data_IF_502606824138
#
_entry.id   IF_502606824138
#
_cell.length_a   1.000
_cell.length_b   1.000
_cell.length_c   1.000
_cell.angle_alpha   90.00
_cell.angle_beta   90.00
_cell.angle_gamma   90.00
#
_symmetry.space_group_name_H-M   'P 1'
#
loop_
_entity.id
_entity.type
_entity.pdbx_description
1 polymer ?
#
# COMPACT_ATOMS: atom_id res chain seq x y z
N UNK A 1 6.20 -1.68 -17.61
CA UNK A 1 7.20 -1.95 -18.14
C UNK A 1 7.55 -3.44 -17.48
N UNK A 2 8.04 -4.42 -18.96
CA UNK A 2 8.42 -5.68 -19.17
C UNK A 2 9.67 -5.82 -17.76
N UNK A 3 10.22 -5.33 -17.39
CA UNK A 3 11.05 -6.10 -16.40
C UNK A 3 10.13 -6.24 -14.78
N UNK A 4 8.96 -5.60 -14.81
CA UNK A 4 8.03 -5.34 -13.23
C UNK A 4 7.15 -6.40 -13.61
N UNK A 5 6.91 -6.61 -15.08
CA UNK A 5 5.84 -8.01 -15.28
C UNK A 5 7.05 -8.65 -15.30
N UNK A 6 7.90 -9.50 -15.21
CA UNK A 6 8.78 -10.74 -14.82
C UNK A 6 8.92 -11.04 -13.88
N UNK A 7 9.37 -9.55 -12.70
CA UNK A 7 9.14 -9.83 -11.11
C UNK A 7 7.94 -10.17 -10.73
N UNK A 8 6.71 -9.78 -11.04
CA UNK A 8 5.54 -9.83 -10.73
C UNK A 8 4.83 -11.52 -10.81
N UNK A 9 5.93 -12.42 -11.80
CA UNK A 9 5.90 -13.63 -11.44
C UNK A 9 6.08 -14.38 -10.80
N UNK A 10 7.62 -13.58 -10.34
CA UNK A 10 8.77 -14.52 -9.57
C UNK A 10 7.83 -14.66 -8.26
N UNK A 11 7.17 -13.10 -7.62
CA UNK A 11 6.88 -12.85 -6.28
C UNK A 11 5.74 -13.71 -6.87
N UNK A 12 4.46 -13.95 -7.27
CA UNK A 12 3.51 -14.73 -7.05
C UNK A 12 3.64 -16.02 -7.34
N UNK A 13 4.91 -16.74 -7.54
CA UNK A 13 5.50 -18.23 -7.62
C UNK A 13 5.65 -18.02 -6.01
N UNK A 14 6.82 -17.32 -5.34
CA UNK A 14 7.01 -17.22 -4.08
C UNK A 14 6.27 -17.46 -2.96
N UNK A 15 5.25 -16.20 -3.51
CA UNK A 15 3.99 -16.40 -2.29
C UNK A 15 2.76 -16.75 -2.63
N UNK A 16 2.89 -17.26 -3.45
CA UNK A 16 1.56 -17.56 -3.99
C UNK A 16 0.53 -16.68 -4.65
N UNK A 17 0.45 -15.53 -4.19
CA UNK A 17 -0.20 -14.25 -4.99
C UNK A 17 0.33 -12.88 -4.48
N UNK A 18 0.75 -12.02 -5.46
CA UNK A 18 0.85 -10.62 -4.87
C UNK A 18 -0.34 -9.91 -4.13
N UNK A 19 -1.38 -10.61 -4.15
CA UNK A 19 -1.99 -9.97 -2.70
C UNK A 19 -1.65 -10.19 -2.05
N UNK A 20 -1.49 -11.82 -0.98
CA UNK A 20 -0.67 -12.27 -0.21
C UNK A 20 0.47 -11.73 0.14
N UNK A 21 1.64 -11.50 -0.90
CA UNK A 21 2.59 -10.36 -0.59
C UNK A 21 2.25 -9.17 -0.39
N UNK A 22 1.26 -8.24 -0.71
CA UNK A 22 1.55 -7.22 -0.59
C UNK A 22 0.32 -6.83 1.20
N UNK A 23 -0.50 -7.81 0.92
CA UNK A 23 -1.35 -7.32 2.71
C UNK A 23 -1.31 -8.44 3.58
N UNK A 24 0.36 -9.25 3.85
CA UNK A 24 1.18 -9.13 4.94
C UNK A 24 1.65 -8.01 5.26
N UNK A 25 1.73 -6.68 5.10
CA UNK A 25 2.26 -5.45 5.14
C UNK A 25 0.95 -4.64 5.59
N UNK A 26 0.07 -4.87 5.59
CA UNK A 26 -0.86 -4.31 6.58
C UNK A 26 -0.64 -3.02 7.27
N UNK A 27 -0.74 -1.86 7.35
CA UNK A 27 0.26 -1.34 8.99
C UNK A 27 -1.08 -1.11 9.72
N UNK A 28 -0.77 -1.33 11.16
CA UNK A 28 -1.41 -1.13 12.16
C UNK A 28 -2.28 0.33 12.26
N UNK A 29 -2.99 0.34 13.49
CA UNK A 29 -3.85 1.39 13.13
C UNK A 29 -2.78 2.41 13.60
N UNK A 30 -1.72 2.48 14.29
CA UNK A 30 -0.34 3.21 15.67
C UNK A 30 0.71 3.37 14.29
N UNK A 31 0.45 2.83 12.99
CA UNK A 31 1.16 3.21 11.62
C UNK A 31 1.04 4.23 10.47
N UNK A 32 -0.25 4.69 11.18
CA UNK A 32 -1.09 5.39 10.18
C UNK A 32 -1.35 6.62 11.12
N UNK A 33 -1.97 8.27 10.05
CA UNK A 33 -1.84 9.02 10.68
C UNK A 33 -3.45 9.27 11.46
N UNK A 34 -3.43 10.17 12.33
CA UNK A 34 -4.65 9.90 13.16
C UNK A 34 -5.72 10.49 12.08
N UNK A 35 -5.48 11.91 11.23
CA UNK A 35 -6.20 12.53 10.74
C UNK A 35 -5.12 12.39 9.14
N UNK A 36 -5.87 12.81 7.85
CA UNK A 36 -5.68 12.67 6.74
C UNK A 36 -6.74 14.05 6.32
N UNK A 37 -6.00 15.28 6.28
CA UNK A 37 -6.24 16.19 5.74
C UNK A 37 -5.48 16.66 4.07
N UNK A 38 -5.90 18.08 3.73
CA UNK A 38 -5.46 18.30 2.77
C UNK A 38 -3.68 18.49 2.36
N UNK A 39 -3.20 18.49 3.54
CA UNK A 39 -1.62 19.20 3.82
C UNK A 39 -0.69 17.87 3.86
N UNK A 40 -1.84 16.76 4.36
CA UNK A 40 -0.89 15.51 4.59
C UNK A 40 -1.00 14.81 3.21
N UNK A 41 -2.01 15.31 2.20
CA UNK A 41 -2.07 14.41 0.70
C UNK A 41 -0.80 15.07 -0.08
N UNK A 42 -0.68 16.45 0.54
CA UNK A 42 0.14 17.82 -0.85
C UNK A 42 1.51 17.06 -0.34
N UNK A 43 1.53 17.08 1.02
CA UNK A 43 2.97 16.50 1.63
C UNK A 43 3.65 15.28 1.16
N UNK A 44 2.95 13.99 0.27
CA UNK A 44 2.98 13.46 -0.40
C UNK A 44 4.33 12.24 0.65
N UNK A 45 3.57 12.22 2.21
CA UNK A 45 4.33 11.16 2.79
C UNK A 45 4.93 10.29 2.43
N UNK A 46 5.94 9.47 3.27
CA UNK A 46 6.21 8.10 2.88
C UNK A 46 5.93 7.34 4.72
N UNK A 47 6.00 6.27 4.35
CA UNK A 47 5.72 5.46 5.60
C UNK A 47 6.51 4.24 6.05
N UNK A 48 6.79 3.84 7.34
CA UNK A 48 7.85 2.84 7.90
C UNK A 48 7.36 1.65 6.93
N UNK A 49 6.12 1.58 6.54
CA UNK A 49 5.69 0.23 6.07
C UNK A 49 6.04 0.44 4.41
N UNK A 50 5.71 1.47 3.86
CA UNK A 50 6.62 1.93 2.57
C UNK A 50 7.71 1.76 1.94
N UNK A 51 8.43 2.16 2.93
CA UNK A 51 10.38 2.24 2.78
C UNK A 51 10.57 0.29 2.70
N UNK A 52 10.27 -0.20 4.01
CA UNK A 52 10.27 -1.46 4.25
C UNK A 52 10.10 -2.46 2.43
N UNK A 53 8.83 -1.84 2.42
CA UNK A 53 8.28 -2.68 1.06
C UNK A 53 9.31 -2.52 -0.19
N UNK A 54 9.47 -1.18 -0.50
CA UNK A 54 10.32 -0.53 -1.44
C UNK A 54 11.20 -1.23 -1.03
N UNK A 55 12.36 -1.25 -0.34
CA UNK A 55 13.66 -1.87 -0.08
C UNK A 55 13.69 -3.15 -0.50
N UNK A 56 12.90 -4.22 -0.18
CA UNK A 56 12.24 -5.08 -0.64
C UNK A 56 12.26 -5.81 -1.87
N UNK A 57 10.99 -4.97 -2.69
CA UNK A 57 10.85 -4.67 -3.90
C UNK A 57 12.08 -4.17 -5.10
N UNK A 58 13.46 -3.86 -4.41
CA UNK A 58 14.37 -2.65 -4.88
C UNK A 58 15.41 -4.19 -5.16
N UNK A 59 15.39 -4.96 -3.88
CA UNK A 59 15.87 -5.85 -3.61
C UNK A 59 15.60 -7.21 -4.64
N UNK A 60 14.63 -7.65 -5.24
CA UNK A 60 13.89 -8.24 -5.76
C UNK A 60 14.21 -7.66 -7.18
N UNK A 61 14.91 -6.57 -7.60
CA UNK A 61 14.77 -6.39 -8.93
C UNK A 61 13.54 -5.77 -9.89
N UNK A 62 12.78 -4.89 -8.90
CA UNK A 62 11.50 -3.72 -9.54
C UNK A 62 12.63 -2.56 -9.10
N UNK A 63 11.83 -1.86 -10.27
CA UNK A 63 12.08 -0.63 -10.62
C UNK A 63 10.96 0.03 -10.88
N UNK A 64 11.01 1.53 -10.28
CA UNK A 64 10.30 2.49 -10.06
C UNK A 64 9.20 2.64 -8.68
N UNK A 65 10.12 1.87 -7.83
CA UNK A 65 8.70 0.93 -6.44
C UNK A 65 9.66 1.92 -5.43
N UNK A 66 9.96 3.43 -5.16
CA UNK A 66 10.59 4.24 -4.26
C UNK A 66 9.73 4.18 -3.15
N UNK A 67 9.86 4.48 -1.96
CA UNK A 67 8.83 4.70 -0.85
C UNK A 67 7.43 5.54 -0.91
N UNK A 68 7.92 6.51 -1.56
CA UNK A 68 6.89 7.76 -1.85
C UNK A 68 5.54 6.95 -3.18
N UNK A 69 6.43 6.27 -4.20
CA UNK A 69 5.75 4.93 -5.17
C UNK A 69 4.61 4.15 -4.41
N UNK A 70 5.05 3.47 -3.35
CA UNK A 70 4.70 2.29 -2.71
C UNK A 70 3.78 2.81 -1.67
N UNK A 71 3.73 4.14 -0.83
CA UNK A 71 3.17 4.48 -0.27
C UNK A 71 1.60 4.89 -1.12
N UNK A 72 1.59 5.81 -2.28
CA UNK A 72 0.69 5.87 -3.50
C UNK A 72 -0.39 4.57 -3.83
N UNK A 73 0.85 3.27 -3.86
CA UNK A 73 0.00 2.20 -4.61
C UNK A 73 -0.67 1.57 -3.13
N UNK A 74 -0.30 1.60 -1.59
CA UNK A 74 -0.58 1.12 -0.86
C UNK A 74 -2.57 2.20 -0.44
N UNK A 75 -2.00 2.87 -0.85
CA UNK A 75 -3.38 3.88 -0.74
C UNK A 75 -4.73 3.80 -1.94
N UNK A 76 -3.93 3.52 -3.51
CA UNK A 76 -4.91 2.97 -4.09
C UNK A 76 -5.34 1.57 -4.40
N UNK A 77 -4.43 0.30 -3.34
CA UNK A 77 -4.82 -0.67 -3.08
C UNK A 77 -5.73 -1.37 -1.82
N UNK A 78 -6.06 0.19 -1.49
CA UNK A 78 -6.87 0.07 -0.14
C UNK A 78 -6.07 -1.02 0.77
N UNK A 79 -4.78 -0.84 1.10
CA UNK A 79 -3.76 -1.45 2.19
C UNK A 79 -4.13 -0.38 3.69
N UNK A 80 -4.02 1.11 3.38
CA UNK A 80 -4.66 2.08 4.01
C UNK A 80 -5.98 2.72 3.55
N UNK A 81 -6.49 3.67 4.32
CA UNK A 81 -7.57 4.37 3.91
C UNK A 81 -7.39 5.76 4.25
N UNK A 82 -6.99 6.50 3.19
CA UNK A 82 -6.12 8.07 3.63
C UNK A 82 -7.33 8.58 1.96
N UNK A 83 -8.99 8.28 2.44
CA UNK A 83 -9.47 9.37 2.61
C UNK A 83 -9.89 10.26 3.00
N UNK A 84 -9.66 11.84 2.95
CA UNK A 84 -10.05 12.72 3.46
C UNK A 84 -10.86 13.09 4.64
N UNK A 85 -10.94 13.35 5.87
CA UNK A 85 -11.31 13.53 6.62
C UNK A 85 -12.65 14.56 6.21
N UNK A 86 -14.21 13.72 6.00
CA UNK A 86 -15.36 14.48 5.41
C UNK A 86 -15.75 13.81 4.05
N UNK A 87 -14.95 13.12 3.40
CA UNK A 87 -14.61 12.40 2.07
C UNK A 87 -15.87 11.85 2.34
N UNK A 88 -17.14 11.33 1.54
CA UNK A 88 -18.23 11.19 1.19
C UNK A 88 -17.84 9.11 1.23
N UNK A 89 -16.83 9.52 0.41
CA UNK A 89 -16.04 7.35 0.33
C UNK A 89 -15.63 6.74 1.47
N UNK A 90 -15.57 7.49 2.68
CA UNK A 90 -14.09 7.36 3.67
C UNK A 90 -15.13 6.04 4.52
N UNK A 91 -16.12 6.51 4.95
CA UNK A 91 -17.40 5.49 6.10
C UNK A 91 -17.86 4.12 5.55
N UNK A 92 -17.89 4.28 3.71
CA UNK A 92 -17.96 2.72 3.10
C UNK A 92 -16.79 2.41 2.57
N UNK A 93 -15.47 3.03 2.74
CA UNK A 93 -14.64 2.19 2.63
C UNK A 93 -14.04 1.39 3.56
N UNK A 94 -14.17 2.33 4.68
CA UNK A 94 -13.95 1.38 6.11
C UNK A 94 -14.61 0.06 6.19
N UNK A 95 -16.14 0.24 6.09
CA UNK A 95 -17.07 -0.99 6.15
C UNK A 95 -16.40 -2.06 5.29
N UNK A 96 -16.31 -1.95 4.22
CA UNK A 96 -15.69 -2.64 3.55
C UNK A 96 -14.36 -3.11 3.47
N UNK A 97 -13.51 -2.47 4.50
CA UNK A 97 -11.96 -2.78 5.06
C UNK A 97 -12.73 -3.61 6.15
N UNK A 98 -13.24 -3.29 7.05
CA UNK A 98 -13.87 -4.09 8.45
C UNK A 98 -14.39 -5.76 7.97
N UNK A 99 -15.21 -5.46 6.63
CA UNK A 99 -15.29 -6.63 5.93
C UNK A 99 -14.81 -7.82 5.44
N UNK A 100 -13.58 -6.83 4.87
CA UNK A 100 -12.78 -7.89 3.99
C UNK A 100 -11.69 -8.81 4.94
N UNK A 101 -12.05 -10.05 4.28
CA UNK A 101 -11.21 -10.98 4.43
C UNK A 101 -9.97 -10.90 3.57
N UNK A 102 -8.98 -11.24 4.71
CA UNK A 102 -7.09 -10.55 3.71
C UNK A 102 -6.85 -11.86 3.19
N UNK A 103 -6.15 -11.74 2.25
CA UNK A 103 -5.84 -12.85 0.65
C UNK A 103 -4.78 -13.40 2.10
#
# INVERSE_FOLDING_TARGET
TINNGRRAIELRDEFGSLARYFWRHEPGHNERPAVVDRDHIVANPTTPTSVVISKDLKKRGWTFVGPTTVYAFMQAMGLVNDHIEGCYCRPEVEAMRAALVRP
#
